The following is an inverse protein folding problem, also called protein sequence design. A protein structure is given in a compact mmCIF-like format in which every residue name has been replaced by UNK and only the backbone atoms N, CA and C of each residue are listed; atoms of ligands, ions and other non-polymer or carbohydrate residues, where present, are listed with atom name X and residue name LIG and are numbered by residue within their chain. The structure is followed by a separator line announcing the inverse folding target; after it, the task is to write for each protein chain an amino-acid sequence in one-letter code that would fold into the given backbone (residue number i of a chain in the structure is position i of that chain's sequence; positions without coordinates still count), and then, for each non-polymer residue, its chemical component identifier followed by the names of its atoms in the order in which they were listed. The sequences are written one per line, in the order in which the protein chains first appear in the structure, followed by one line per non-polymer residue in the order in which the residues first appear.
data_IF_127907612793
#
_entry.id   IF_127907612793
#
_cell.length_a   1.000
_cell.length_b   1.000
_cell.length_c   1.000
_cell.angle_alpha   90.00
_cell.angle_beta   90.00
_cell.angle_gamma   90.00
#
_symmetry.space_group_name_H-M   'P 1'
#
loop_
_entity.id
_entity.type
_entity.pdbx_description
1 polymer ?
#
# COMPACT_ATOMS: atom_id res chain seq x y z
N UNK A 1 -10.01 9.55 -19.34
CA UNK A 1 -10.06 8.07 -18.59
C UNK A 1 -11.82 6.77 -18.26
N UNK A 2 -12.47 7.73 -18.72
CA UNK A 2 -13.46 6.49 -18.46
C UNK A 2 -13.92 6.21 -19.89
N UNK A 3 -13.48 6.75 -20.92
CA UNK A 3 -13.47 6.23 -22.27
C UNK A 3 -12.33 4.37 -22.71
N UNK A 4 -11.59 4.33 -21.32
CA UNK A 4 -10.85 3.01 -21.33
C UNK A 4 -11.09 2.25 -20.03
N UNK A 5 -10.75 3.12 -18.84
CA UNK A 5 -11.57 2.57 -17.60
C UNK A 5 -12.88 2.46 -16.84
N UNK A 6 -13.60 1.75 -16.83
CA UNK A 6 -15.35 1.49 -16.30
C UNK A 6 -15.48 1.47 -14.95
N UNK A 7 -16.13 1.89 -14.60
CA UNK A 7 -17.01 1.82 -12.62
C UNK A 7 -18.23 1.50 -13.23
N UNK A 8 -18.75 0.51 -12.86
CA UNK A 8 -19.79 -0.41 -13.07
C UNK A 8 -20.65 -1.35 -11.92
N UNK A 9 -21.08 -1.12 -11.28
CA UNK A 9 -20.91 -2.39 -10.18
C UNK A 9 -22.18 -3.22 -10.39
N UNK A 10 -22.96 -3.06 -11.44
CA UNK A 10 -23.95 -3.79 -12.36
C UNK A 10 -22.91 -4.39 -13.65
N UNK A 11 -21.95 -4.28 -13.87
CA UNK A 11 -21.62 -4.58 -14.99
C UNK A 11 -21.63 -6.42 -15.22
N UNK A 12 -21.59 -6.55 -16.03
CA UNK A 12 -21.96 -8.46 -16.32
C UNK A 12 -23.11 -9.16 -15.70
N UNK A 13 -23.96 -7.98 -14.41
CA UNK A 13 -25.06 -8.87 -14.03
C UNK A 13 -25.55 -9.57 -14.67
N UNK A 14 -26.44 -9.44 -15.85
CA UNK A 14 -26.99 -10.11 -16.94
C UNK A 14 -27.29 -11.40 -17.15
N UNK A 15 -25.66 -11.55 -16.80
CA UNK A 15 -24.96 -12.96 -17.29
C UNK A 15 -25.32 -14.12 -15.93
N UNK A 16 -26.27 -13.26 -14.73
CA UNK A 16 -25.62 -14.00 -13.00
C UNK A 16 -24.77 -14.34 -12.89
N UNK A 17 -23.82 -13.58 -12.92
CA UNK A 17 -22.37 -13.80 -12.04
C UNK A 17 -22.90 -13.43 -10.72
N UNK A 18 -21.86 -14.24 -9.55
CA UNK A 18 -22.02 -14.09 -8.39
C UNK A 18 -21.62 -12.80 -7.67
N UNK A 19 -20.67 -11.91 -8.36
CA UNK A 19 -20.18 -10.85 -7.98
C UNK A 19 -20.26 -10.17 -9.35
N UNK A 20 -21.19 -9.06 -9.86
CA UNK A 20 -21.01 -8.17 -10.94
C UNK A 20 -20.12 -7.20 -10.77
N UNK A 21 -20.06 -6.52 -11.34
CA UNK A 21 -18.94 -4.99 -11.64
C UNK A 21 -18.17 -5.30 -12.66
N UNK A 22 -17.75 -3.87 -12.96
CA UNK A 22 -16.54 -3.43 -13.98
C UNK A 22 -15.83 -2.75 -12.90
N UNK A 23 -14.70 -2.30 -12.54
CA UNK A 23 -13.71 -1.83 -11.40
C UNK A 23 -12.81 -1.43 -11.99
N UNK A 24 -12.87 -0.37 -12.76
CA UNK A 24 -11.97 0.61 -14.09
C UNK A 24 -11.06 -0.36 -14.85
N UNK A 25 -12.08 -1.32 -15.41
CA UNK A 25 -11.91 -2.10 -16.41
C UNK A 25 -12.58 -2.55 -16.77
N UNK A 26 -13.00 -2.42 -18.26
CA UNK A 26 -14.67 -2.44 -19.42
C UNK A 26 -13.93 -4.11 -19.96
N UNK A 27 -12.82 -4.73 -19.55
CA UNK A 27 -12.58 -5.71 -20.16
C UNK A 27 -11.53 -5.63 -21.71
N UNK A 28 -11.64 -4.94 -22.08
CA UNK A 28 -10.75 -4.69 -23.54
C UNK A 28 -9.63 -4.51 -23.65
N UNK A 29 -8.88 -4.89 -24.79
CA UNK A 29 -7.42 -4.22 -24.70
C UNK A 29 -6.89 -2.93 -25.85
N UNK A 30 -6.37 -2.34 -25.35
CA UNK A 30 -5.69 -0.90 -26.32
C UNK A 30 -4.55 -1.79 -26.75
N UNK A 31 -4.18 -1.02 -28.19
CA UNK A 31 -3.64 -0.65 -28.50
C UNK A 31 -2.48 0.36 -27.78
N UNK A 32 -2.18 -0.08 -26.67
CA UNK A 32 -1.18 1.09 -26.10
C UNK A 32 0.57 1.09 -26.46
N UNK A 33 0.96 2.24 -25.81
CA UNK A 33 2.10 2.52 -26.61
C UNK A 33 3.31 1.17 -26.49
N UNK A 34 4.37 1.56 -27.66
CA UNK A 34 5.78 0.50 -27.65
C UNK A 34 5.65 -0.68 -27.99
N UNK A 35 4.98 -1.22 -29.18
CA UNK A 35 5.04 -2.47 -29.69
C UNK A 35 3.93 -3.90 -28.77
N UNK A 36 3.52 -3.60 -27.44
CA UNK A 36 2.71 -4.49 -27.01
C UNK A 36 0.97 -3.77 -26.96
N UNK A 37 -0.21 -4.56 -27.58
CA UNK A 37 -0.77 -4.96 -26.73
C UNK A 37 -1.32 -5.60 -25.59
N UNK A 38 -1.92 -4.86 -24.51
CA UNK A 38 -1.88 -5.00 -23.57
C UNK A 38 -3.67 -4.87 -22.83
N UNK A 39 -4.15 -5.42 -21.98
CA UNK A 39 -6.03 -5.72 -21.80
C UNK A 39 -5.55 -4.57 -20.98
N UNK A 40 -6.79 -3.36 -20.88
CA UNK A 40 -6.42 -2.86 -19.80
C UNK A 40 -6.77 -3.13 -18.74
N UNK A 41 -5.97 -2.61 -17.53
CA UNK A 41 -6.12 -2.77 -16.35
C UNK A 41 -6.67 -2.92 -15.41
N UNK A 42 -7.07 -3.05 -14.46
CA UNK A 42 -8.24 -2.55 -13.35
C UNK A 42 -7.21 -0.76 -12.79
N UNK A 43 -8.20 -0.33 -11.86
CA UNK A 43 -7.79 0.83 -11.34
C UNK A 43 -7.22 0.14 -9.39
N UNK A 44 -8.12 -0.30 -9.67
CA UNK A 44 -7.90 -1.47 -8.06
C UNK A 44 -5.85 -1.16 -7.40
N UNK A 45 -4.82 -1.01 -8.44
CA UNK A 45 -3.69 -1.10 -8.45
C UNK A 45 -2.65 -0.23 -8.28
N UNK A 46 -4.12 1.28 -7.98
CA UNK A 46 -3.20 2.70 -8.13
C UNK A 46 -3.75 2.87 -6.79
N UNK A 47 -3.23 2.35 -5.80
CA UNK A 47 -2.76 3.00 -4.53
C UNK A 47 -1.17 3.84 -4.22
N UNK A 48 -0.87 4.40 -2.89
CA UNK A 48 -0.21 5.02 -2.72
C UNK A 48 1.32 4.14 -2.62
N UNK A 49 2.30 4.01 -3.58
CA UNK A 49 3.55 2.93 -3.51
C UNK A 49 4.72 3.62 -2.88
N UNK A 50 5.18 3.01 -2.22
CA UNK A 50 6.54 2.79 -1.34
C UNK A 50 7.71 2.99 -1.83
N UNK A 51 8.98 3.83 -2.25
CA UNK A 51 9.92 3.24 -2.99
C UNK A 51 10.35 4.03 -3.94
N UNK A 52 9.24 4.61 -4.55
CA UNK A 52 9.64 5.52 -5.88
C UNK A 52 8.61 6.64 -6.09
N UNK A 53 9.35 7.69 -5.21
CA UNK A 53 9.14 8.95 -4.47
C UNK A 53 9.37 10.35 -5.40
N UNK A 54 10.09 10.14 -6.34
CA UNK A 54 10.60 11.35 -7.19
C UNK A 54 11.18 10.63 -9.02
N UNK A 55 10.87 11.13 -9.42
CA UNK A 55 11.37 11.26 -11.16
C UNK A 55 12.47 12.52 -11.44
N UNK A 56 13.50 11.91 -11.89
CA UNK A 56 14.29 13.06 -12.79
C UNK A 56 14.07 13.90 -13.14
N UNK A 57 14.23 15.53 -13.11
CA UNK A 57 14.69 16.97 -13.07
C UNK A 57 14.77 16.73 -14.95
N UNK A 58 14.25 17.51 -16.00
CA UNK A 58 14.60 18.15 -17.04
C UNK A 58 14.11 17.09 -18.24
N UNK A 59 13.38 16.21 -17.72
CA UNK A 59 12.58 15.39 -18.48
C UNK A 59 11.59 16.17 -19.45
N UNK A 60 11.72 16.56 -20.86
CA UNK A 60 10.88 16.90 -21.58
C UNK A 60 9.38 16.71 -21.55
N UNK A 61 9.30 15.74 -21.17
CA UNK A 61 7.65 15.35 -21.22
C UNK A 61 6.95 14.93 -19.96
N UNK A 62 7.96 14.30 -19.19
CA UNK A 62 6.90 13.80 -17.82
C UNK A 62 7.81 14.93 -16.72
N UNK A 63 8.52 15.44 -16.53
CA UNK A 63 9.29 16.64 -15.65
C UNK A 63 9.73 17.80 -16.26
N UNK A 64 9.06 18.79 -16.39
CA UNK A 64 9.69 20.16 -17.20
C UNK A 64 9.03 20.87 -16.38
N UNK A 65 9.32 22.71 -16.48
CA UNK A 65 8.63 23.64 -16.32
C UNK A 65 7.39 23.89 -17.10
N UNK A 66 7.07 23.27 -18.29
CA UNK A 66 5.98 23.64 -19.30
C UNK A 66 5.00 22.53 -19.70
N UNK A 67 5.04 21.35 -18.36
CA UNK A 67 4.01 21.01 -18.47
C UNK A 67 3.49 20.51 -16.87
N UNK A 68 1.75 20.69 -16.65
CA UNK A 68 1.19 20.77 -15.83
C UNK A 68 1.59 20.62 -14.10
N UNK A 69 2.07 19.26 -14.28
CA UNK A 69 2.87 19.07 -12.99
C UNK A 69 4.69 18.76 -12.68
N UNK A 70 5.19 20.09 -12.15
CA UNK A 70 6.35 19.86 -12.29
C UNK A 70 6.80 19.97 -10.62
N UNK A 71 7.89 19.01 -10.64
CA UNK A 71 8.47 18.90 -9.46
C UNK A 71 9.64 18.30 -9.67
N UNK A 72 10.62 19.95 -9.58
CA UNK A 72 12.32 19.28 -9.64
C UNK A 72 12.97 19.15 -8.36
N UNK A 73 12.14 19.22 -6.95
CA UNK A 73 12.50 18.71 -5.59
C UNK A 73 13.16 17.41 -5.30
N UNK A 74 14.33 17.02 -4.74
CA UNK A 74 15.05 16.10 -4.65
C UNK A 74 14.42 15.19 -3.75
N UNK A 75 14.00 14.25 -3.56
CA UNK A 75 12.46 13.19 -2.91
C UNK A 75 13.66 12.49 -1.78
N UNK A 76 15.29 12.33 -1.96
CA UNK A 76 15.98 11.44 -1.09
C UNK A 76 16.15 10.24 -1.56
N UNK A 77 16.56 9.40 -0.97
CA UNK A 77 17.00 7.76 -1.30
C UNK A 77 15.05 7.39 -1.91
N UNK A 78 16.39 6.64 -2.76
CA UNK A 78 14.96 6.23 -3.56
C UNK A 78 14.93 4.23 -4.06
N UNK A 79 13.87 3.97 -4.25
CA UNK A 79 14.00 2.01 -4.25
C UNK A 79 13.82 2.66 -5.70
N UNK A 80 14.32 1.90 -7.03
CA UNK A 80 14.05 1.75 -8.17
C UNK A 80 12.79 1.06 -8.69
N UNK A 81 11.71 1.56 -9.02
CA UNK A 81 10.61 1.18 -9.90
C UNK A 81 9.71 0.18 -9.07
N UNK A 82 8.72 0.90 -8.57
CA UNK A 82 7.65 0.38 -7.94
C UNK A 82 6.27 1.69 -8.38
N UNK A 83 6.26 2.51 -9.14
CA UNK A 83 5.40 3.32 -9.27
C UNK A 83 4.29 3.10 -10.46
N UNK A 84 3.78 4.39 -10.98
CA UNK A 84 2.67 3.86 -12.00
C UNK A 84 3.46 3.95 -13.69
N UNK A 85 2.62 3.30 -14.23
CA UNK A 85 2.88 2.88 -15.31
C UNK A 85 2.97 1.01 -15.60
N UNK A 86 3.48 0.69 -16.45
CA UNK A 86 2.89 -0.67 -17.02
C UNK A 86 5.07 -1.61 -16.44
N UNK A 87 5.86 -0.37 -16.36
CA UNK A 87 7.18 -0.11 -16.35
C UNK A 87 7.33 0.47 -14.60
N UNK A 88 6.47 0.52 -13.94
CA UNK A 88 6.73 1.32 -13.38
C UNK A 88 7.40 2.76 -12.90
N UNK A 89 7.62 3.40 -14.11
CA UNK A 89 8.70 4.53 -13.93
C UNK A 89 8.22 5.53 -13.62
N UNK A 90 6.59 5.42 -13.32
CA UNK A 90 6.62 7.17 -12.74
C UNK A 90 5.82 6.92 -11.08
N UNK A 91 6.42 8.00 -10.52
CA UNK A 91 6.57 8.27 -9.24
C UNK A 91 4.85 8.58 -8.89
N UNK A 92 4.43 9.09 -9.48
CA UNK A 92 3.25 9.79 -9.11
C UNK A 92 2.13 9.80 -10.43
N UNK A 93 0.39 9.72 -9.99
CA UNK A 93 -0.56 9.91 -11.03
C UNK A 93 -0.25 10.94 -12.20
N UNK A 94 -0.31 11.74 -10.91
CA UNK A 94 0.17 13.27 -11.93
C UNK A 94 1.21 13.44 -12.99
N UNK A 95 2.19 12.75 -12.32
CA UNK A 95 3.72 12.64 -13.23
C UNK A 95 3.05 11.66 -14.85
N UNK A 96 2.09 10.54 -14.82
CA UNK A 96 1.59 9.73 -15.69
C UNK A 96 0.78 10.91 -16.05
N UNK A 97 -0.04 11.86 -16.09
CA UNK A 97 -0.97 12.47 -16.14
C UNK A 97 -0.40 13.76 -17.09
N UNK A 98 0.86 14.10 -17.20
CA UNK A 98 1.32 14.81 -17.70
C UNK A 98 1.45 14.30 -19.83
N UNK A 99 1.52 13.04 -19.77
CA UNK A 99 1.17 12.03 -20.83
C UNK A 99 -0.28 12.87 -22.23
N UNK A 100 -1.08 13.44 -21.02
CA UNK A 100 -2.13 13.71 -21.67
C UNK A 100 -2.28 15.45 -21.72
N UNK A 101 -1.30 15.82 -21.45
CA UNK A 101 -1.80 17.54 -20.94
C UNK A 101 -2.08 18.23 -22.59
N UNK A 102 -2.02 17.56 -23.31
CA UNK A 102 -2.06 18.11 -24.87
C UNK A 102 -3.00 17.64 -25.01
N UNK A 103 -3.83 16.85 -24.83
CA UNK A 103 -5.11 15.94 -25.52
C UNK A 103 -6.19 17.21 -25.17
N UNK A 104 -7.29 17.53 -26.03
CA UNK A 104 -8.72 18.55 -25.95
C UNK A 104 -9.34 18.47 -24.74
N UNK A 105 -9.15 16.68 -24.00
CA UNK A 105 -10.27 16.35 -22.87
C UNK A 105 -9.09 15.41 -22.03
N UNK A 106 -7.81 16.18 -22.28
CA UNK A 106 -6.85 15.76 -21.16
C UNK A 106 -6.18 16.87 -20.09
N UNK A 107 -5.20 15.91 -19.31
CA UNK A 107 -5.35 16.79 -17.85
C UNK A 107 -4.65 18.05 -18.41
N UNK A 108 -5.19 18.59 -18.72
CA UNK A 108 -4.40 20.37 -18.92
C UNK A 108 -3.73 21.10 -17.69
N UNK A 109 -4.26 20.79 -16.77
CA UNK A 109 -4.29 21.62 -15.33
C UNK A 109 -3.93 20.70 -14.19
N UNK A 110 -2.62 21.37 -13.27
CA UNK A 110 -2.77 20.43 -11.84
C UNK A 110 -4.15 20.15 -10.75
N UNK A 111 -4.75 21.03 -10.79
CA UNK A 111 -6.15 20.97 -10.34
C UNK A 111 -7.01 20.28 -10.79
N UNK A 112 -6.79 19.68 -12.03
CA UNK A 112 -7.47 18.79 -12.79
C UNK A 112 -7.76 17.32 -12.01
N UNK A 113 -5.93 17.23 -12.68
CA UNK A 113 -5.11 16.01 -12.06
C UNK A 113 -4.84 15.96 -10.78
N UNK A 114 -5.26 16.50 -9.75
CA UNK A 114 -5.72 16.23 -8.38
C UNK A 114 -6.58 15.61 -8.57
N UNK A 115 -7.51 16.59 -8.71
CA UNK A 115 -9.26 15.74 -8.44
C UNK A 115 -9.28 13.92 -9.60
N UNK A 116 -8.52 13.80 -10.42
CA UNK A 116 -8.76 12.82 -11.01
C UNK A 116 -8.07 11.90 -10.42
N UNK A 117 -6.60 11.98 -9.49
CA UNK A 117 -6.16 11.44 -9.12
C UNK A 117 -6.68 11.21 -7.48
N UNK A 118 -6.76 11.98 -6.69
CA UNK A 118 -8.18 11.90 -5.45
C UNK A 118 -9.09 10.97 -5.87
N UNK A 119 -9.70 11.09 -7.33
CA UNK A 119 -11.00 9.99 -7.88
C UNK A 119 -10.72 9.00 -7.71
N UNK A 120 -9.33 8.27 -8.24
CA UNK A 120 -8.80 7.21 -8.41
C UNK A 120 -8.38 6.80 -6.87
N UNK A 121 -7.26 7.24 -6.10
CA UNK A 121 -7.26 6.88 -4.76
C UNK A 121 -8.93 6.62 -3.96
N UNK A 122 -10.31 7.12 -4.24
CA UNK A 122 -10.92 6.89 -3.05
C UNK A 122 -12.34 5.65 -4.04
N UNK A 123 -11.81 5.18 -5.34
CA UNK A 123 -12.56 4.35 -5.66
C UNK A 123 -12.44 3.26 -4.87
N UNK A 124 -13.53 2.22 -5.48
CA UNK A 124 -13.83 0.75 -4.35
C UNK A 124 -12.86 -0.15 -4.94
N UNK A 125 -11.92 -0.75 -3.99
CA UNK A 125 -10.79 -1.51 -4.55
C UNK A 125 -11.10 -2.95 -3.63
N UNK A 126 -12.28 -2.66 -3.20
CA UNK A 126 -12.58 -4.10 -2.12
C UNK A 126 -11.94 -4.00 -0.58
N UNK A 127 -11.10 -2.87 -0.58
CA UNK A 127 -10.14 -3.08 0.49
C UNK A 127 -10.56 -1.69 1.27
N UNK A 128 -10.32 -1.36 2.02
CA UNK A 128 -10.19 -0.04 2.94
C UNK A 128 -9.26 0.28 2.66
N UNK A 129 -9.70 2.01 3.08
CA UNK A 129 -8.01 2.76 2.49
C UNK A 129 -6.60 2.54 3.42
N UNK A 130 -6.49 1.69 4.95
CA UNK A 130 -5.83 1.52 5.48
C UNK A 130 -5.20 -0.09 5.61
N UNK A 131 -5.61 -0.55 4.58
CA UNK A 131 -5.21 -1.78 3.68
C UNK A 131 -3.81 -1.73 2.91
N UNK A 132 -2.92 -2.61 3.76
CA UNK A 132 -1.66 -2.20 3.07
C UNK A 132 -0.41 -0.64 4.05
N UNK A 133 -1.56 0.16 4.28
CA UNK A 133 -0.46 0.65 4.94
C UNK A 133 0.56 0.55 6.37
N UNK A 134 1.44 0.87 6.37
CA UNK A 134 2.83 0.30 7.25
C UNK A 134 3.37 1.67 8.27
N UNK A 135 3.49 1.52 9.59
CA UNK A 135 4.42 2.30 10.03
C UNK A 135 5.62 1.47 10.67
N UNK A 136 6.73 2.10 10.67
CA UNK A 136 7.87 1.28 11.31
C UNK A 136 8.12 1.98 12.53
N UNK A 137 7.89 1.90 13.86
CA UNK A 137 8.51 2.84 15.17
C UNK A 137 10.12 2.05 15.03
N UNK A 138 10.98 3.09 14.81
CA UNK A 138 12.40 2.85 15.56
C UNK A 138 13.24 3.55 16.96
N UNK A 139 14.33 2.38 17.30
CA UNK A 139 14.78 3.79 18.26
C UNK A 139 14.74 5.24 18.28
N UNK A 140 15.30 5.15 17.38
CA UNK A 140 14.78 7.22 17.28
C UNK A 140 13.42 8.12 17.52
N UNK A 141 12.64 7.69 17.16
CA UNK A 141 11.61 7.82 17.19
C UNK A 141 10.89 8.24 19.05
N UNK A 142 11.66 6.88 19.77
CA UNK A 142 11.61 6.70 21.03
C UNK A 142 12.19 8.39 21.58
N UNK A 143 12.90 8.62 21.30
CA UNK A 143 14.20 9.78 21.92
C UNK A 143 13.86 11.22 20.75
N UNK A 144 12.81 10.95 20.61
CA UNK A 144 12.38 12.43 19.84
C UNK A 144 10.66 12.55 20.03
N UNK A 145 10.55 13.87 20.53
CA UNK A 145 9.03 14.03 21.22
C UNK A 145 8.73 13.93 20.22
N UNK A 146 8.85 14.81 18.77
CA UNK A 146 7.95 15.15 17.47
C UNK A 146 7.61 13.76 16.92
N UNK A 147 8.59 13.14 16.58
CA UNK A 147 9.07 11.93 15.66
C UNK A 147 7.89 10.81 16.59
N UNK A 148 8.12 10.87 17.88
CA UNK A 148 7.04 9.58 18.64
C UNK A 148 6.13 10.37 19.08
N UNK A 149 5.51 11.37 18.27
CA UNK A 149 4.09 11.69 18.74
C UNK A 149 3.36 11.72 17.20
N UNK A 150 3.86 11.59 16.21
CA UNK A 150 3.56 11.21 15.01
C UNK A 150 3.67 9.54 14.36
N UNK A 151 4.56 9.07 14.85
CA UNK A 151 4.43 7.73 15.11
C UNK A 151 3.69 7.37 16.13
N UNK A 152 2.85 7.85 17.46
CA UNK A 152 2.01 7.20 17.95
C UNK A 152 0.44 7.55 17.14
N UNK A 153 0.67 8.98 16.70
CA UNK A 153 -0.72 8.95 15.97
C UNK A 153 -0.99 8.41 14.84
N UNK A 154 0.03 7.19 14.30
CA UNK A 154 0.24 6.57 12.69
C UNK A 154 -0.14 5.40 13.27
N UNK A 155 0.16 4.83 14.68
CA UNK A 155 -0.05 3.02 14.87
C UNK A 155 -1.28 3.59 15.67
N UNK A 156 -1.70 4.33 16.54
CA UNK A 156 -3.26 4.72 17.18
C UNK A 156 -4.64 4.16 16.12
N UNK A 157 -4.05 5.11 14.80
CA UNK A 157 -4.69 5.03 13.86
C UNK A 157 -4.82 3.65 13.14
N UNK A 158 -4.00 2.78 13.01
CA UNK A 158 -3.72 1.67 12.50
C UNK A 158 -4.77 1.10 13.51
N UNK A 159 -5.03 0.80 14.67
CA UNK A 159 -5.51 0.04 15.60
C UNK A 159 -7.02 0.40 15.41
N UNK A 160 -6.82 1.92 15.57
CA UNK A 160 -8.82 2.06 15.05
C UNK A 160 -9.16 1.01 14.25
N UNK A 161 -8.62 1.58 12.88
CA UNK A 161 -9.61 1.27 11.89
C UNK A 161 -9.44 -0.53 12.08
N UNK A 162 -8.32 -1.61 12.77
CA UNK A 162 -7.92 -2.74 13.11
C UNK A 162 -9.72 -3.43 13.67
N UNK A 163 -9.77 -2.27 15.03
CA UNK A 163 -11.37 -2.19 15.79
C UNK A 163 -12.02 -1.98 14.91
N UNK A 164 -12.59 -1.20 13.92
CA UNK A 164 -13.49 -0.80 12.71
C UNK A 164 -13.54 -2.24 11.82
N UNK A 165 -12.75 -3.21 11.93
CA UNK A 165 -13.12 -4.25 11.16
C UNK A 165 -12.61 -4.33 10.02
N UNK A 166 -11.75 -3.05 9.06
CA UNK A 166 -11.44 -2.77 8.14
C UNK A 166 -10.10 -3.51 7.85
N UNK A 167 -8.91 -4.17 8.58
CA UNK A 167 -7.68 -4.57 8.52
C UNK A 167 -7.94 -5.46 9.44
N UNK A 168 -6.84 -6.06 9.81
CA UNK A 168 -6.19 -7.04 10.12
C UNK A 168 -4.88 -6.63 10.51
N UNK A 169 -4.48 -5.98 11.88
CA UNK A 169 -3.40 -5.39 12.27
C UNK A 169 -1.92 -6.21 12.66
N UNK A 170 -1.22 -6.27 11.99
CA UNK A 170 0.09 -7.45 12.31
C UNK A 170 0.87 -6.66 12.75
N UNK A 171 2.13 -6.84 13.18
CA UNK A 171 3.37 -6.12 13.80
C UNK A 171 4.76 -7.82 13.56
N UNK A 172 5.46 -7.03 13.05
CA UNK A 172 6.83 -7.77 12.84
C UNK A 172 8.05 -6.96 13.31
N UNK A 173 8.61 -7.63 14.19
CA UNK A 173 10.24 -7.51 14.15
C UNK A 173 11.11 -8.21 14.74
N UNK A 174 12.40 -8.29 14.83
CA UNK A 174 13.84 -9.34 15.30
C UNK A 174 13.66 -9.44 16.43
N UNK A 175 13.76 -10.45 17.15
CA UNK A 175 14.63 -10.97 18.45
C UNK A 175 16.20 -11.82 17.97
N UNK A 176 17.25 -10.96 17.79
CA UNK A 176 18.76 -11.38 16.88
C UNK A 176 18.68 -11.69 15.93
N UNK A 177 18.23 -13.54 15.73
CA UNK A 177 18.17 -14.23 14.46
C UNK A 177 16.83 -14.20 14.35
N UNK A 178 16.13 -14.33 15.24
CA UNK A 178 14.59 -14.56 14.56
C UNK A 178 13.74 -13.82 14.70
N UNK A 179 12.55 -13.83 13.63
CA UNK A 179 11.55 -13.18 13.50
C UNK A 179 10.70 -13.09 14.39
N UNK A 180 10.06 -11.83 14.79
CA UNK A 180 9.01 -12.20 15.55
C UNK A 180 7.89 -11.45 14.84
N UNK A 181 6.79 -12.28 14.68
CA UNK A 181 5.91 -11.97 14.14
C UNK A 181 4.70 -11.71 15.01
N UNK A 182 3.51 -10.75 14.98
CA UNK A 182 2.63 -10.50 15.99
C UNK A 182 1.35 -10.15 14.67
N UNK A 183 0.08 -10.45 15.79
CA UNK A 183 -1.16 -10.65 15.26
C UNK A 183 -1.78 -9.48 16.38
N UNK A 184 -2.36 -8.47 15.86
CA UNK A 184 -3.56 -7.95 17.20
C UNK A 184 -4.91 -7.83 17.27
N UNK A 185 -5.09 -8.82 18.09
CA UNK A 185 -6.63 -9.61 18.64
C UNK A 185 -7.02 -8.74 19.92
N UNK A 186 -8.32 -8.24 19.99
CA UNK A 186 -8.73 -7.82 21.34
C UNK A 186 -7.96 -7.30 22.45
N UNK A 187 -7.29 -5.95 21.86
CA UNK A 187 -6.03 -5.53 23.10
C UNK A 187 -4.79 -5.40 23.21
N UNK A 188 -4.64 -7.02 22.57
CA UNK A 188 -3.00 -7.45 22.45
C UNK A 188 -2.49 -8.06 21.18
N UNK A 189 -1.22 -8.61 21.23
CA UNK A 189 -0.82 -9.27 20.32
C UNK A 189 -0.48 -10.74 20.59
N UNK A 190 -1.18 -11.39 19.87
CA UNK A 190 -0.84 -12.81 20.21
C UNK A 190 0.81 -13.46 18.58
N UNK A 191 1.39 -13.70 19.86
CA UNK A 191 3.47 -13.99 19.27
C UNK A 191 2.93 -15.12 18.17
N UNK A 192 4.34 -15.00 17.39
CA UNK A 192 4.46 -16.55 16.68
C UNK A 192 5.30 -17.41 17.15
N UNK A 193 5.72 -17.14 18.44
CA UNK A 193 6.24 -18.33 19.10
C UNK A 193 4.77 -18.77 20.18
N UNK A 194 3.87 -19.44 20.08
CA UNK A 194 2.99 -20.31 20.95
C UNK A 194 3.05 -20.74 22.21
N UNK A 195 5.00 -20.96 22.84
CA UNK A 195 5.15 -20.47 24.14
C UNK A 195 5.18 -18.94 24.93
N UNK A 196 5.11 -18.05 24.17
CA UNK A 196 5.53 -16.67 24.50
C UNK A 196 4.00 -16.39 24.84
N UNK A 197 3.64 -15.29 25.91
CA UNK A 197 2.57 -15.09 26.28
C UNK A 197 1.88 -13.50 25.32
N UNK A 198 0.95 -13.43 25.26
CA UNK A 198 0.45 -12.46 24.35
C UNK A 198 0.63 -10.99 25.08
N UNK A 199 1.32 -9.75 23.98
CA UNK A 199 2.12 -8.68 24.34
C UNK A 199 1.06 -7.67 24.18
N UNK A 200 1.24 -6.84 25.23
CA UNK A 200 0.62 -5.56 25.27
C UNK A 200 1.33 -4.51 24.23
N UNK A 201 0.61 -3.42 23.72
CA UNK A 201 0.83 -2.57 22.88
C UNK A 201 2.09 -2.03 23.43
N UNK A 202 2.11 -1.74 24.64
CA UNK A 202 3.13 -1.19 25.21
C UNK A 202 4.45 -2.14 25.08
N UNK A 203 4.11 -3.49 25.37
CA UNK A 203 5.21 -3.97 25.29
C UNK A 203 6.06 -3.97 23.77
N UNK A 204 5.03 -4.19 23.27
CA UNK A 204 5.25 -4.17 21.33
C UNK A 204 6.03 -2.94 21.16
N UNK A 205 5.40 -2.06 21.40
CA UNK A 205 6.53 -0.56 21.21
C UNK A 205 7.66 -0.60 21.82
N UNK A 206 8.22 -1.30 23.04
CA UNK A 206 8.94 -1.08 23.95
C UNK A 206 9.98 -2.19 22.94
N UNK A 207 9.79 -3.21 22.02
CA UNK A 207 10.56 -3.69 21.12
C UNK A 207 11.26 -3.08 20.42
N UNK A 208 10.86 -1.70 19.82
CA UNK A 208 11.79 -0.56 19.36
C UNK A 208 12.84 0.14 19.79
N UNK A 209 12.78 -0.46 21.12
CA UNK A 209 14.72 -0.34 22.00
C UNK A 209 15.48 -1.19 21.20
N UNK A 210 15.17 -2.15 20.79
CA UNK A 210 15.87 -2.97 20.45
C UNK A 210 16.15 -3.16 18.99
N UNK A 211 15.22 -3.01 18.23
CA UNK A 211 15.54 -3.37 16.88
C UNK A 211 13.53 -2.66 16.22
N UNK A 212 14.09 -1.98 14.78
CA UNK A 212 12.60 -1.54 14.50
C UNK A 212 11.13 -2.79 14.31
N UNK A 213 9.97 -1.92 14.97
CA UNK A 213 9.24 -3.20 15.06
C UNK A 213 8.08 -2.42 13.63
N UNK A 214 7.69 -3.47 12.53
CA UNK A 214 6.50 -2.72 11.59
C UNK A 214 5.06 -3.51 11.81
N UNK A 215 4.06 -2.32 12.16
CA UNK A 215 3.12 -2.19 11.56
C UNK A 215 2.62 -2.26 10.71
N UNK A 216 1.40 -3.25 10.79
CA UNK A 216 0.87 -3.13 8.99
C UNK A 216 -0.72 -3.50 9.17
N UNK A 217 -1.42 -2.88 8.87
CA UNK A 217 -2.75 -3.37 7.73
C UNK A 217 -2.81 -4.40 6.68
N UNK A 218 -3.17 -5.58 6.98
CA UNK A 218 -3.22 -6.80 5.89
C UNK A 218 -4.53 -6.88 6.10
N UNK A 219 -5.22 -7.35 4.30
CA UNK A 219 -6.62 -7.49 4.34
C UNK A 219 -7.15 -8.41 5.62
N UNK A 220 -8.31 -8.31 5.74
CA UNK A 220 -9.47 -9.03 6.57
C UNK A 220 -8.92 -10.35 5.84
N UNK A 221 -8.89 -11.27 7.16
CA UNK A 221 -8.59 -12.65 7.23
C UNK A 221 -7.37 -13.16 6.80
N UNK A 222 -6.71 -11.82 6.43
CA UNK A 222 -4.89 -12.36 6.43
C UNK A 222 -3.67 -12.26 7.54
N UNK A 223 -4.32 -11.69 8.74
CA UNK A 223 -3.05 -11.52 9.82
C UNK A 223 -2.86 -12.42 10.05
N UNK A 224 -3.86 -13.74 10.72
CA UNK A 224 -3.26 -15.14 11.38
C UNK A 224 -2.04 -15.33 10.21
N UNK A 225 -2.52 -15.19 9.06
CA UNK A 225 -1.37 -15.89 7.58
C UNK A 225 -0.11 -14.84 8.01
N UNK A 226 0.14 -13.61 7.69
CA UNK A 226 0.61 -12.82 7.76
C UNK A 226 1.50 -12.52 8.72
N UNK A 227 0.64 -12.59 9.48
CA UNK A 227 1.41 -12.33 11.03
C UNK A 227 2.52 -13.42 11.59
N UNK A 228 2.03 -14.35 12.07
CA UNK A 228 1.80 -15.17 12.73
C UNK A 228 2.46 -16.84 12.26
N UNK A 229 1.78 -17.23 10.97
CA UNK A 229 1.60 -18.58 10.41
C UNK A 229 1.37 -18.55 8.80
N UNK A 230 2.89 -17.74 7.83
CA UNK A 230 3.16 -17.39 6.68
C UNK A 230 2.91 -18.64 5.61
N UNK A 231 3.12 -19.89 6.05
CA UNK A 231 2.50 -20.78 4.97
C UNK A 231 0.95 -21.14 4.96
N UNK A 232 0.31 -21.17 6.70
CA UNK A 232 -1.00 -21.86 6.75
C UNK A 232 -0.92 -22.99 6.86
N UNK A 233 -0.10 -23.70 7.69
CA UNK A 233 0.10 -24.97 7.64
C UNK A 233 -0.30 -25.48 9.39
N UNK A 234 -0.73 -24.71 10.46
CA UNK A 234 -1.36 -24.47 11.42
C UNK A 234 0.03 -24.29 12.43
N UNK A 235 1.35 -24.11 11.86
CA UNK A 235 2.42 -24.40 13.25
C UNK A 235 2.57 -22.66 12.91
N UNK A 236 2.90 -22.12 14.11
CA UNK A 236 3.43 -20.40 14.44
C UNK A 236 4.87 -20.46 13.55
N UNK A 237 5.18 -19.32 13.13
CA UNK A 237 6.16 -18.93 12.18
C UNK A 237 7.54 -18.45 13.52
N UNK A 238 7.47 -18.75 14.11
CA UNK A 238 8.55 -18.50 15.57
C UNK A 238 8.90 -19.97 15.74
N UNK A 239 7.84 -20.60 16.04
CA UNK A 239 7.92 -22.19 16.73
C UNK A 239 8.90 -22.66 15.86
N UNK A 240 8.47 -23.31 14.48
CA UNK A 240 9.09 -23.36 13.24
C UNK A 240 10.80 -22.91 13.10
N UNK A 241 10.55 -21.53 13.52
CA UNK A 241 12.29 -21.22 12.96
C UNK A 241 13.08 -21.71 14.71
N UNK A 242 12.85 -22.20 15.96
CA UNK A 242 13.11 -23.53 16.40
C UNK A 242 13.62 -24.39 15.85
N UNK A 243 13.69 -25.05 15.02
CA UNK A 243 13.24 -26.41 14.05
C UNK A 243 14.06 -26.36 13.04
N UNK A 244 14.41 -25.19 12.70
CA UNK A 244 14.95 -25.31 10.52
C UNK A 244 13.61 -25.62 9.90
N UNK A 245 12.27 -25.67 10.20
CA UNK A 245 11.44 -25.32 9.40
C UNK A 245 10.94 -24.27 8.24
N UNK A 246 10.64 -23.87 7.63
CA UNK A 246 10.35 -22.73 6.92
C UNK A 246 9.45 -23.07 5.64
#
# INVERSE_FOLDING_TARGET
CESCHRIDPQGNAEYGVARPGFFGSDGQVVVAEFSQTLKIPHLRNLYTKVGTFGYPDGDFFFNSPFVPYYDPSHQGDQIRSFGFTHDGSKDQPQRFFNAFAVAEEGFQDFETMTAVADFLFAIDSNLAPVVGQQHTLRKQDLGNPQAWAASNARIALLHQRAEAGECELIAKTRLGPFELGLVYENGAYTTSFSGLPALSDAQVRLLALGTPVTYTCVAPGSGHRLGIDRDDDGMRDGDEQLWGQW
#
